data_IF_391744656581
#
_entry.id   IF_391744656581
#
_cell.length_a   1.000
_cell.length_b   1.000
_cell.length_c   1.000
_cell.angle_alpha   90.00
_cell.angle_beta   90.00
_cell.angle_gamma   90.00
#
_symmetry.space_group_name_H-M   'P 1'
#
loop_
_entity.id
_entity.type
_entity.pdbx_description
1 polymer ?
#
# COMPACT_ATOMS: atom_id res chain seq x y z
N UNK A 1 15.59 11.93 -59.81
CA UNK A 1 14.76 11.20 -58.79
C UNK A 1 14.99 11.20 -57.44
N UNK A 2 14.64 12.28 -56.96
CA UNK A 2 14.62 12.58 -55.32
C UNK A 2 13.71 12.84 -54.51
N UNK A 3 13.16 12.76 -53.72
CA UNK A 3 11.91 12.55 -52.95
C UNK A 3 11.95 13.81 -52.13
N UNK A 4 11.43 15.02 -52.02
CA UNK A 4 11.56 16.61 -51.54
C UNK A 4 11.00 16.55 -50.30
N UNK A 5 11.22 17.10 -49.51
CA UNK A 5 11.47 17.62 -48.14
C UNK A 5 9.77 17.76 -47.22
N UNK A 6 9.27 16.93 -46.09
CA UNK A 6 8.20 17.60 -45.81
C UNK A 6 8.89 18.23 -44.33
N UNK A 7 8.65 19.08 -44.23
CA UNK A 7 8.58 20.29 -43.26
C UNK A 7 7.66 19.96 -41.66
N UNK A 8 7.86 19.28 -40.95
CA UNK A 8 7.47 19.61 -39.95
C UNK A 8 7.87 20.53 -38.92
N UNK A 9 7.32 21.46 -38.77
CA UNK A 9 7.51 22.75 -37.50
C UNK A 9 6.55 22.00 -36.36
N UNK A 10 7.39 21.15 -35.42
CA UNK A 10 6.71 20.64 -33.82
C UNK A 10 7.51 21.93 -33.34
N UNK A 11 6.35 22.45 -33.03
CA UNK A 11 6.08 23.79 -31.34
C UNK A 11 6.35 22.72 -30.34
N UNK A 12 7.58 23.33 -29.23
CA UNK A 12 7.20 24.31 -27.76
C UNK A 12 7.69 22.53 -26.92
N UNK A 13 8.54 22.32 -26.80
CA UNK A 13 9.18 21.58 -25.68
C UNK A 13 9.82 22.34 -24.62
N UNK A 14 8.81 22.89 -23.74
CA UNK A 14 9.22 23.39 -22.52
C UNK A 14 9.85 22.39 -21.58
N UNK A 15 10.55 23.34 -20.80
CA UNK A 15 11.78 22.70 -19.55
C UNK A 15 10.70 21.26 -18.68
N UNK A 16 11.56 21.02 -18.48
CA UNK A 16 11.34 19.68 -17.37
C UNK A 16 11.48 20.50 -16.11
N UNK A 17 10.08 21.34 -16.24
CA UNK A 17 10.54 22.05 -14.37
C UNK A 17 9.21 21.85 -13.69
N UNK A 18 9.35 21.31 -12.62
CA UNK A 18 7.87 21.07 -11.72
C UNK A 18 6.46 20.37 -11.95
N UNK A 19 6.33 18.85 -12.27
CA UNK A 19 5.10 18.38 -12.25
C UNK A 19 4.67 19.05 -10.88
N UNK A 20 4.23 20.20 -10.78
CA UNK A 20 3.00 20.62 -10.07
C UNK A 20 2.12 19.53 -10.07
N UNK A 21 2.04 18.66 -8.84
CA UNK A 21 0.63 18.06 -8.96
C UNK A 21 -0.41 19.23 -8.48
N UNK A 22 -1.19 19.03 -9.90
CA UNK A 22 -2.68 19.87 -9.54
C UNK A 22 -3.11 19.48 -8.16
N UNK A 23 -3.57 20.20 -7.58
CA UNK A 23 -4.68 19.92 -6.22
C UNK A 23 -6.02 19.88 -7.09
N UNK A 24 -6.30 19.40 -8.10
CA UNK A 24 -7.98 19.16 -8.92
C UNK A 24 -7.45 17.49 -8.74
N UNK A 25 -6.37 16.53 -8.73
CA UNK A 25 -6.48 15.52 -8.79
C UNK A 25 -8.19 14.34 -7.90
N UNK A 26 -8.41 15.31 -7.02
CA UNK A 26 -9.53 14.52 -6.45
C UNK A 26 -10.82 14.61 -6.88
N UNK A 27 -11.15 15.47 -8.26
CA UNK A 27 -11.84 16.17 -8.87
C UNK A 27 -12.30 14.64 -9.53
N UNK A 28 -11.77 14.18 -10.08
CA UNK A 28 -11.17 12.98 -11.29
C UNK A 28 -12.12 11.63 -10.30
N UNK A 29 -12.00 11.54 -8.79
CA UNK A 29 -12.02 10.33 -8.46
C UNK A 29 -13.60 10.38 -8.54
N UNK A 30 -14.43 11.27 -8.28
CA UNK A 30 -15.56 11.79 -8.13
C UNK A 30 -16.54 11.53 -9.49
N UNK A 31 -15.68 11.55 -10.36
CA UNK A 31 -16.48 11.05 -11.61
C UNK A 31 -16.16 9.41 -12.12
N UNK A 32 -15.67 8.84 -11.68
CA UNK A 32 -14.98 7.61 -11.83
C UNK A 32 -16.24 6.21 -11.18
N UNK A 33 -16.75 6.06 -10.29
CA UNK A 33 -17.07 5.57 -9.31
C UNK A 33 -16.02 4.78 -8.84
N UNK A 34 -14.75 5.67 -8.31
CA UNK A 34 -13.39 5.00 -8.22
C UNK A 34 -13.42 4.44 -6.49
N UNK A 35 -14.48 5.17 -5.64
CA UNK A 35 -14.96 4.57 -4.50
C UNK A 35 -14.62 3.42 -4.16
N UNK A 36 -15.07 2.52 -5.40
CA UNK A 36 -14.77 0.80 -4.76
C UNK A 36 -13.68 0.48 -5.12
N UNK A 37 -12.90 1.27 -5.87
CA UNK A 37 -11.40 1.00 -6.03
C UNK A 37 -10.70 1.52 -4.64
N UNK A 38 -10.64 2.09 -4.24
CA UNK A 38 -10.12 3.03 -3.13
C UNK A 38 -9.22 1.68 -2.36
N UNK A 39 -10.01 0.83 -2.26
CA UNK A 39 -9.13 -0.38 -1.53
C UNK A 39 -8.44 -1.61 -2.47
N UNK A 40 -8.40 -0.97 -3.78
CA UNK A 40 -7.92 -2.14 -4.88
C UNK A 40 -6.73 -1.98 -5.10
N UNK A 41 -5.74 -3.36 -4.80
CA UNK A 41 -4.45 -3.37 -4.24
C UNK A 41 -3.45 -2.94 -5.37
N UNK A 42 -3.91 -3.15 -6.68
CA UNK A 42 -2.97 -2.48 -8.15
C UNK A 42 -3.34 -1.40 -8.39
N UNK A 43 -4.65 -0.52 -7.83
CA UNK A 43 -4.47 0.69 -7.46
C UNK A 43 -4.34 1.92 -6.69
N UNK A 44 -4.00 1.24 -5.61
CA UNK A 44 -3.64 1.86 -4.46
C UNK A 44 -2.79 2.87 -4.39
N UNK A 45 -1.81 2.53 -5.19
CA UNK A 45 -0.42 3.77 -5.32
C UNK A 45 -1.37 5.12 -6.31
N UNK A 46 -1.79 4.72 -7.22
CA UNK A 46 -3.08 5.47 -8.09
C UNK A 46 -3.60 6.59 -6.96
N UNK A 47 -4.70 6.04 -6.37
CA UNK A 47 -5.52 6.51 -5.03
C UNK A 47 -4.59 7.06 -4.17
N UNK A 48 -4.18 6.52 -3.89
CA UNK A 48 -3.28 7.55 -2.64
C UNK A 48 -3.00 8.92 -3.25
N UNK A 49 -2.34 8.80 -4.61
CA UNK A 49 -1.75 9.87 -5.21
C UNK A 49 -2.50 10.88 -5.84
N UNK A 50 -3.75 10.16 -6.55
CA UNK A 50 -4.96 11.24 -7.09
C UNK A 50 -6.27 11.12 -6.41
N UNK A 51 -6.54 10.74 -5.49
CA UNK A 51 -7.96 10.17 -4.57
C UNK A 51 -7.62 10.06 -3.50
N UNK A 52 -6.74 10.82 -2.68
CA UNK A 52 -6.74 10.73 -1.34
C UNK A 52 -8.50 10.90 -0.39
N UNK A 53 -8.43 12.02 -0.95
CA UNK A 53 -9.95 12.91 -0.32
C UNK A 53 -11.17 12.14 -0.13
N UNK A 54 -11.33 11.52 -2.16
CA UNK A 54 -12.71 10.97 -1.88
C UNK A 54 -11.93 9.39 -1.57
N UNK A 55 -11.33 8.89 -1.12
CA UNK A 55 -11.10 7.69 -0.48
C UNK A 55 -10.39 7.81 0.88
N UNK A 56 -10.69 9.12 1.95
CA UNK A 56 -10.20 9.10 3.09
C UNK A 56 -8.70 8.99 3.69
N UNK A 57 -8.26 8.56 2.40
CA UNK A 57 -6.50 8.60 2.44
C UNK A 57 -5.79 9.58 2.86
N UNK A 58 -6.00 10.97 3.11
CA UNK A 58 -5.58 12.29 3.41
C UNK A 58 -4.00 12.29 4.16
N UNK A 59 -4.45 11.58 5.40
CA UNK A 59 -3.16 11.16 6.30
C UNK A 59 -2.69 10.30 6.24
N UNK A 60 -2.44 9.49 5.05
CA UNK A 60 -1.73 8.15 4.64
C UNK A 60 -0.62 9.05 4.13
N UNK A 61 0.54 8.08 4.14
CA UNK A 61 1.63 8.38 3.62
C UNK A 61 1.85 8.14 2.33
N UNK A 62 1.99 9.43 1.45
CA UNK A 62 2.05 9.47 -0.09
C UNK A 62 0.60 10.33 -0.60
N UNK A 63 -0.07 10.69 0.38
CA UNK A 63 -1.43 11.69 -0.21
C UNK A 63 -1.20 12.91 -0.77
N UNK A 64 -1.44 13.76 -1.85
CA UNK A 64 -1.25 14.40 -2.58
C UNK A 64 0.41 14.56 -2.67
N UNK A 65 1.25 13.54 -2.65
CA UNK A 65 2.62 13.54 -2.76
C UNK A 65 3.45 14.03 -1.18
N UNK A 66 2.70 13.89 -0.54
CA UNK A 66 2.98 14.75 0.81
C UNK A 66 3.24 13.46 1.70
N UNK A 67 4.19 13.28 2.81
CA UNK A 67 3.99 12.68 3.62
C UNK A 67 4.18 13.18 4.91
N UNK A 68 3.54 12.38 6.13
CA UNK A 68 2.84 12.48 7.31
C UNK A 68 4.54 12.34 8.43
N UNK A 69 4.50 13.30 8.83
CA UNK A 69 5.27 13.38 10.03
C UNK A 69 4.61 11.82 11.29
N UNK A 70 5.52 10.95 11.47
CA UNK A 70 4.79 9.85 12.33
C UNK A 70 5.21 10.47 13.89
N UNK A 71 5.56 11.10 14.27
CA UNK A 71 6.43 11.48 15.39
C UNK A 71 5.77 12.77 15.92
N UNK A 72 5.30 13.11 17.32
CA UNK A 72 4.82 14.61 17.08
C UNK A 72 5.96 15.29 17.69
N UNK A 73 7.15 14.54 17.68
CA UNK A 73 8.36 15.64 18.27
C UNK A 73 9.22 16.04 17.34
N UNK A 74 8.53 15.60 14.99
CA UNK A 74 9.40 16.54 14.95
C UNK A 74 9.52 17.95 14.41
N UNK A 75 9.01 18.31 15.24
CA UNK A 75 8.99 20.14 15.27
C UNK A 75 9.90 20.73 16.01
N UNK A 76 10.10 19.68 17.12
CA UNK A 76 11.76 19.81 18.08
C UNK A 76 12.93 19.00 17.49
N UNK A 77 12.81 17.98 16.79
CA UNK A 77 13.94 17.07 16.37
C UNK A 77 14.28 17.89 14.83
N UNK A 78 13.70 18.38 13.79
CA UNK A 78 14.51 18.75 13.12
C UNK A 78 15.10 20.22 13.18
N UNK A 79 14.65 20.63 14.46
CA UNK A 79 15.49 21.90 14.87
C UNK A 79 17.23 21.96 15.24
N UNK A 80 17.51 20.44 15.33
CA UNK A 80 18.67 19.46 15.38
C UNK A 80 19.73 19.95 13.75
N UNK A 81 20.64 20.35 13.30
CA UNK A 81 21.71 19.92 12.82
C UNK A 81 22.15 18.84 12.32
N UNK A 82 21.93 18.28 10.52
CA UNK A 82 21.61 17.14 10.67
C UNK A 82 20.51 16.24 11.03
N UNK A 83 19.36 16.59 11.59
CA UNK A 83 18.45 15.80 11.61
C UNK A 83 18.16 14.31 10.55
N UNK A 84 17.66 15.45 9.38
CA UNK A 84 17.05 15.02 8.40
C UNK A 84 17.96 14.22 7.77
N UNK A 85 19.15 14.90 7.87
CA UNK A 85 20.57 13.53 7.31
C UNK A 85 20.18 11.96 7.71
N UNK A 86 19.96 11.86 9.23
CA UNK A 86 19.63 11.02 9.84
C UNK A 86 18.43 9.86 9.31
N UNK A 87 19.05 8.58 9.04
CA UNK A 87 17.71 7.97 8.72
C UNK A 87 16.60 7.72 9.31
N UNK A 88 16.49 7.56 10.67
CA UNK A 88 15.14 7.22 11.28
C UNK A 88 14.50 8.17 11.47
N UNK A 89 15.01 9.65 11.69
CA UNK A 89 14.83 11.04 12.13
C UNK A 89 14.00 11.08 10.17
N UNK A 90 14.30 11.32 9.49
CA UNK A 90 13.69 11.04 8.22
C UNK A 90 12.58 10.35 8.16
N UNK A 91 13.06 9.14 8.59
CA UNK A 91 11.56 8.24 8.41
C UNK A 91 10.13 8.95 9.31
N UNK A 92 10.74 9.08 10.52
CA UNK A 92 10.01 9.53 11.37
C UNK A 92 9.15 10.88 10.94
N UNK A 93 9.88 11.78 10.51
CA UNK A 93 9.61 13.34 10.35
C UNK A 93 9.60 13.44 9.02
N UNK A 94 9.13 12.84 7.88
CA UNK A 94 9.19 13.00 6.65
C UNK A 94 8.53 14.33 5.66
N UNK A 95 7.47 15.07 6.55
CA UNK A 95 7.18 16.36 6.32
C UNK A 95 8.03 17.31 6.84
N UNK A 96 8.04 16.86 7.97
CA UNK A 96 9.17 18.49 8.35
C UNK A 96 10.48 18.23 8.00
N UNK A 97 10.89 16.92 7.53
CA UNK A 97 11.95 16.85 6.42
C UNK A 97 12.22 17.19 5.01
N UNK A 98 10.90 17.49 4.73
CA UNK A 98 10.23 17.71 3.23
C UNK A 98 10.58 16.64 2.41
N UNK A 99 10.38 15.52 2.76
CA UNK A 99 10.92 14.17 2.07
C UNK A 99 9.13 13.99 0.94
N UNK A 100 9.16 14.30 -0.07
CA UNK A 100 8.15 14.03 -0.89
C UNK A 100 8.26 12.62 -1.57
N UNK A 101 9.05 11.74 -1.31
CA UNK A 101 8.39 10.65 -1.58
C UNK A 101 8.50 9.89 0.00
N UNK A 102 7.36 9.50 0.44
CA UNK A 102 7.00 8.72 1.37
C UNK A 102 7.89 7.27 1.18
N UNK A 103 8.98 7.54 2.71
CA UNK A 103 9.47 6.51 2.97
C UNK A 103 8.78 5.45 3.24
N UNK A 104 8.93 4.00 2.14
CA UNK A 104 7.97 2.58 2.98
C UNK A 104 8.32 2.97 4.91
N UNK A 105 7.53 3.65 5.69
CA UNK A 105 7.79 3.16 6.99
C UNK A 105 8.58 1.73 7.32
N UNK A 106 9.34 1.60 7.42
CA UNK A 106 9.88 0.56 7.65
C UNK A 106 9.57 -0.21 9.12
N UNK A 107 8.17 -0.08 9.37
CA UNK A 107 7.58 -0.65 10.21
C UNK A 107 7.74 -2.25 8.94
N UNK A 108 8.11 -3.35 9.77
CA UNK A 108 8.59 -4.49 8.99
C UNK A 108 6.80 -5.06 9.02
N UNK A 109 5.98 -5.19 7.98
CA UNK A 109 4.93 -5.26 8.14
C UNK A 109 4.65 -6.56 8.38
N UNK A 110 3.65 -7.31 9.89
CA UNK A 110 3.51 -8.49 9.89
C UNK A 110 3.03 -9.65 8.81
N UNK A 111 3.75 -10.72 8.57
CA UNK A 111 2.99 -11.92 7.76
C UNK A 111 1.57 -11.18 7.72
N UNK A 112 0.60 -11.34 8.71
CA UNK A 112 -0.89 -11.08 8.72
C UNK A 112 -1.01 -9.36 8.23
N UNK A 113 -0.54 -8.61 7.89
CA UNK A 113 -0.50 -7.04 7.52
C UNK A 113 -0.40 -7.28 6.18
N UNK A 114 0.95 -8.24 5.82
CA UNK A 114 0.98 -8.24 4.46
C UNK A 114 -0.35 -9.29 3.51
N UNK A 115 -0.75 -10.38 4.36
CA UNK A 115 -1.38 -11.36 3.94
C UNK A 115 -3.14 -10.72 3.48
N UNK A 116 -3.46 -9.67 4.59
CA UNK A 116 -4.33 -8.68 4.50
C UNK A 116 -4.35 -7.38 3.28
N UNK A 117 -2.97 -7.21 3.41
CA UNK A 117 -3.09 -6.15 2.16
C UNK A 117 -2.92 -6.91 0.67
N UNK A 118 -2.87 -8.25 0.43
CA UNK A 118 -3.72 -9.14 -0.77
C UNK A 118 -2.19 -9.29 -0.96
N UNK A 119 -0.65 -9.67 -0.42
CA UNK A 119 0.61 -9.80 -1.23
C UNK A 119 0.19 -11.39 -1.50
N UNK A 120 0.60 -12.05 -2.51
CA UNK A 120 0.02 -13.14 -2.89
C UNK A 120 0.95 -14.18 -2.55
N UNK A 121 2.42 -13.71 -2.78
CA UNK A 121 3.37 -14.89 -2.22
C UNK A 121 3.33 -14.51 -0.50
N UNK A 122 2.77 -13.71 0.12
CA UNK A 122 2.59 -14.43 1.47
C UNK A 122 1.14 -14.80 1.87
N UNK A 123 -0.22 -14.88 1.28
CA UNK A 123 -0.85 -15.41 1.36
C UNK A 123 -0.48 -16.36 0.69
N UNK A 124 0.07 -17.16 -0.03
CA UNK A 124 0.76 -18.83 -0.28
C UNK A 124 1.60 -19.34 0.78
N UNK A 125 2.51 -18.51 1.24
CA UNK A 125 3.30 -18.83 2.63
C UNK A 125 2.49 -18.92 3.68
N UNK A 126 1.35 -18.07 3.92
CA UNK A 126 0.37 -17.96 4.78
C UNK A 126 -0.54 -19.29 4.99
N UNK A 127 -0.93 -19.93 3.84
CA UNK A 127 -1.96 -21.04 3.44
C UNK A 127 -0.85 -21.96 3.32
N UNK A 128 0.24 -22.51 3.38
CA UNK A 128 1.13 -23.11 2.86
C UNK A 128 1.29 -24.26 4.69
N UNK A 129 1.77 -22.95 5.60
CA UNK A 129 2.13 -23.13 6.61
C UNK A 129 0.74 -23.21 7.45
N UNK A 130 -0.20 -22.72 7.21
CA UNK A 130 -1.50 -23.72 7.89
C UNK A 130 -1.60 -24.63 7.38
N UNK A 131 -1.72 -24.90 6.25
CA UNK A 131 -1.98 -26.12 5.96
C UNK A 131 -1.46 -27.26 6.46
N UNK A 132 0.05 -27.05 6.90
CA UNK A 132 1.20 -27.98 7.14
C UNK A 132 0.31 -28.13 8.64
N UNK A 133 0.34 -27.34 9.31
CA UNK A 133 -0.09 -27.01 10.75
C UNK A 133 -1.43 -27.65 11.36
N UNK A 134 -2.89 -27.48 10.40
CA UNK A 134 -3.94 -28.32 10.40
C UNK A 134 -4.20 -29.48 10.08
N UNK A 135 -3.40 -29.89 8.85
CA UNK A 135 -3.66 -30.76 7.69
C UNK A 135 -4.43 -30.53 7.23
N UNK A 136 -5.33 -29.41 7.16
CA UNK A 136 -6.57 -29.04 6.30
C UNK A 136 -5.58 -28.82 4.84
N UNK A 137 -6.28 -29.06 3.70
CA UNK A 137 -5.92 -29.06 2.52
C UNK A 137 -6.37 -27.66 2.33
N UNK A 138 -4.87 -27.02 1.26
CA UNK A 138 -4.67 -25.53 0.95
C UNK A 138 -6.14 -24.83 0.88
N UNK A 139 -7.22 -25.25 0.02
CA UNK A 139 -7.90 -24.34 -0.46
C UNK A 139 -8.96 -24.03 0.68
N UNK A 140 -8.83 -25.16 1.99
CA UNK A 140 -9.85 -24.38 3.35
C UNK A 140 -9.04 -24.06 4.29
N UNK A 141 -7.64 -24.23 4.23
CA UNK A 141 -6.43 -22.94 4.46
C UNK A 141 -6.83 -22.01 4.70
N UNK A 142 -7.04 -21.75 3.58
CA UNK A 142 -6.91 -20.28 2.37
C UNK A 142 -8.71 -19.75 3.49
N UNK A 143 -9.50 -20.46 3.03
CA UNK A 143 -10.85 -19.97 3.82
C UNK A 143 -11.06 -19.48 4.96
N UNK A 144 -10.20 -20.50 5.93
CA UNK A 144 -9.99 -19.66 7.32
C UNK A 144 -9.40 -18.76 7.43
N UNK A 145 -7.99 -18.82 6.97
CA UNK A 145 -7.34 -17.81 7.26
C UNK A 145 -7.92 -16.47 6.56
N UNK A 146 -8.75 -16.48 5.12
CA UNK A 146 -9.63 -15.06 4.89
C UNK A 146 -10.79 -14.84 5.95
N UNK A 147 -11.74 -15.50 6.56
CA UNK A 147 -12.32 -15.25 7.39
C UNK A 147 -12.32 -14.90 8.77
N UNK A 148 -11.07 -15.11 9.11
CA UNK A 148 -9.74 -14.55 10.45
C UNK A 148 -8.91 -13.31 10.05
N UNK A 149 -9.02 -12.74 8.52
CA UNK A 149 -8.49 -11.56 8.19
C UNK A 149 -6.86 -11.61 8.73
N UNK A 150 -6.50 -13.11 7.60
CA UNK A 150 -5.33 -13.43 7.47
C UNK A 150 -4.77 -13.51 8.99
N UNK A 151 -4.66 -13.54 9.55
CA UNK A 151 -4.38 -14.02 11.26
C UNK A 151 -4.10 -15.29 11.39
N UNK A 152 -3.15 -15.94 10.79
CA UNK A 152 -2.99 -17.65 11.89
C UNK A 152 -2.95 -17.81 13.15
N UNK A 153 -2.78 -17.04 13.93
CA UNK A 153 -3.13 -17.65 15.48
C UNK A 153 -4.53 -17.77 15.94
N UNK A 154 -5.31 -16.51 15.16
CA UNK A 154 -6.80 -16.71 15.68
C UNK A 154 -7.66 -18.02 14.59
N UNK A 155 -6.42 -17.90 13.58
CA UNK A 155 -7.45 -19.15 12.26
C UNK A 155 -7.10 -20.45 13.22
N UNK A 156 -5.87 -21.23 14.11
CA UNK A 156 -5.41 -22.15 14.13
C UNK A 156 -6.37 -22.20 15.69
N UNK A 157 -6.72 -20.85 16.10
CA UNK A 157 -7.31 -21.20 17.50
C UNK A 157 -9.02 -21.41 17.21
N UNK A 158 -9.30 -21.05 16.29
CA UNK A 158 -10.85 -21.34 15.89
C UNK A 158 -10.45 -22.64 14.98
N UNK A 159 -9.93 -23.12 14.18
CA UNK A 159 -9.62 -24.55 13.81
C UNK A 159 -9.79 -25.76 14.77
N UNK A 160 -8.88 -25.49 15.71
CA UNK A 160 -8.93 -26.04 16.97
C UNK A 160 -10.30 -26.57 17.84
N UNK A 161 -10.93 -25.18 18.21
CA UNK A 161 -12.33 -25.32 18.42
C UNK A 161 -13.15 -25.80 17.78
N UNK A 162 -13.13 -25.90 16.64
CA UNK A 162 -14.14 -26.66 15.49
C UNK A 162 -14.00 -27.54 15.26
N UNK A 163 -12.74 -28.41 15.18
CA UNK A 163 -11.80 -29.53 14.32
C UNK A 163 -12.72 -30.81 14.38
N UNK A 164 -13.23 -31.01 15.41
CA UNK A 164 -14.97 -31.98 15.44
C UNK A 164 -15.79 -32.16 14.81
N UNK A 165 -16.10 -30.86 14.03
CA UNK A 165 -16.97 -30.25 13.72
C UNK A 165 -16.89 -30.23 12.15
N UNK A 166 -15.57 -30.59 11.47
CA UNK A 166 -15.11 -29.68 10.50
C UNK A 166 -15.36 -31.42 9.40
N UNK A 167 -15.80 -30.77 8.21
CA UNK A 167 -16.00 -32.20 7.11
C UNK A 167 -14.40 -32.66 6.99
N UNK A 168 -14.80 -34.17 6.63
CA UNK A 168 -13.94 -35.06 6.62
C UNK A 168 -12.62 -34.56 5.46
N UNK A 169 -13.38 -34.48 4.47
CA UNK A 169 -12.66 -33.68 3.35
C UNK A 169 -12.47 -32.60 3.36
N UNK A 170 -12.21 -31.62 4.57
CA UNK A 170 -11.21 -30.66 4.72
C UNK A 170 -9.72 -31.40 5.00
N UNK A 171 -9.53 -32.40 5.21
CA UNK A 171 -8.54 -32.64 5.61
C UNK A 171 -7.79 -33.52 4.63
N UNK A 172 -6.24 -33.66 4.41
CA UNK A 172 -5.38 -34.47 3.34
C UNK A 172 -5.39 -35.68 3.70
#
# INVERSE_FOLDING_TARGET
>A
MKIEKYSLKTESNTSPSAIKMDPAADAICKRLDFVAHCKHPSLYQIVLRRCPETCGLCDQPGALGQCPDTSPICHIVVGFPDACKNERIAQACMKSCNITTCLPTLRELTPKELGLAGYESMQKLLIELFSHQSQMKPEWSRKCLMDLNWDCEEAYKAFLALRDKILSEAFQ
#
